data_IF_071728780733
#
_entry.id   IF_071728780733
#
_cell.length_a   1.000
_cell.length_b   1.000
_cell.length_c   1.000
_cell.angle_alpha   90.00
_cell.angle_beta   90.00
_cell.angle_gamma   90.00
#
_symmetry.space_group_name_H-M   'P 1'
#
loop_
_entity.id
_entity.type
_entity.pdbx_description
1 polymer ?
#
# COMPACT_ATOMS: atom_id res chain seq x y z
N UNK A 1 -7.99 -16.56 32.49
CA UNK A 1 -7.52 -16.07 33.79
C UNK A 1 -9.34 -15.32 33.34
N UNK A 2 -10.23 -15.28 34.27
CA UNK A 2 -11.19 -14.41 34.01
C UNK A 2 -11.14 -13.14 34.62
N UNK A 3 -12.02 -12.45 34.43
CA UNK A 3 -12.02 -10.70 34.73
C UNK A 3 -12.75 -10.22 33.45
N UNK A 4 -14.36 -10.05 34.28
CA UNK A 4 -15.32 -9.05 33.78
C UNK A 4 -16.74 -9.54 34.68
N UNK A 5 -16.41 -9.00 35.81
CA UNK A 5 -18.08 -9.29 36.72
C UNK A 5 -17.90 -8.00 37.98
N UNK A 6 -18.39 -6.94 37.18
CA UNK A 6 -19.26 -5.99 37.96
C UNK A 6 -20.02 -5.35 37.43
N UNK A 7 -21.31 -5.59 38.51
CA UNK A 7 -22.34 -4.58 38.46
C UNK A 7 -23.25 -3.45 37.98
N UNK A 8 -24.31 -3.91 37.27
CA UNK A 8 -25.96 -3.32 37.97
C UNK A 8 -26.44 -1.96 38.43
N UNK A 9 -27.35 -1.67 37.05
CA UNK A 9 -28.69 -1.60 37.62
C UNK A 9 -28.64 0.07 38.05
N UNK A 10 -28.94 0.97 37.11
CA UNK A 10 -29.60 2.24 37.53
C UNK A 10 -30.10 2.64 36.50
N UNK A 11 -31.94 2.81 36.57
CA UNK A 11 -32.72 3.69 35.87
C UNK A 11 -32.82 4.93 36.29
N UNK A 12 -32.73 5.48 35.27
CA UNK A 12 -33.31 7.28 35.17
C UNK A 12 -33.37 7.44 33.53
N UNK A 13 -35.14 7.72 33.72
CA UNK A 13 -35.52 8.05 32.47
C UNK A 13 -34.95 9.59 32.35
N UNK A 14 -34.28 9.86 30.96
CA UNK A 14 -34.09 11.08 30.64
C UNK A 14 -34.65 11.12 29.27
N UNK A 15 -35.60 12.11 28.74
CA UNK A 15 -36.40 11.88 27.32
C UNK A 15 -35.49 13.52 26.96
N UNK A 16 -34.97 12.56 25.95
CA UNK A 16 -33.68 14.00 24.55
C UNK A 16 -34.05 13.54 23.40
N UNK A 17 -34.72 14.68 22.54
CA UNK A 17 -35.09 14.68 21.53
C UNK A 17 -34.29 14.26 20.72
N UNK A 18 -35.11 13.14 19.55
CA UNK A 18 -34.33 12.27 18.84
C UNK A 18 -33.69 13.44 17.65
N UNK A 19 -32.76 13.88 17.57
CA UNK A 19 -32.21 14.32 16.54
C UNK A 19 -31.92 13.23 15.81
N UNK A 20 -32.01 12.81 14.53
CA UNK A 20 -31.68 11.88 13.45
C UNK A 20 -30.28 11.92 13.39
N UNK A 21 -29.50 11.68 13.62
CA UNK A 21 -27.64 11.03 13.57
C UNK A 21 -28.13 10.49 12.58
N UNK A 22 -27.83 10.36 11.32
CA UNK A 22 -27.95 9.46 10.50
C UNK A 22 -26.69 8.43 11.09
N UNK A 23 -27.52 7.35 11.81
CA UNK A 23 -25.96 6.19 12.25
C UNK A 23 -25.72 5.71 10.53
N UNK A 24 -24.22 6.61 10.47
CA UNK A 24 -24.08 5.65 9.33
C UNK A 24 -23.59 4.57 9.60
N UNK A 25 -24.04 3.38 8.84
CA UNK A 25 -24.00 2.08 8.64
C UNK A 25 -22.58 1.64 8.49
N UNK A 26 -21.74 1.52 9.79
CA UNK A 26 -20.44 1.37 9.39
C UNK A 26 -20.58 -0.03 9.88
N UNK A 27 -20.11 -1.04 9.54
CA UNK A 27 -20.13 -2.62 9.15
C UNK A 27 -18.98 -2.62 10.57
N UNK A 28 -19.72 -3.46 11.39
CA UNK A 28 -18.92 -3.47 12.98
C UNK A 28 -18.26 -4.50 12.46
N UNK A 29 -16.73 -4.21 13.40
CA UNK A 29 -15.52 -4.96 12.73
C UNK A 29 -16.23 -6.46 13.02
N UNK A 30 -16.15 -7.71 12.34
CA UNK A 30 -16.20 -8.88 12.74
C UNK A 30 -15.50 -9.66 13.83
N UNK A 31 -16.05 -9.80 14.81
CA UNK A 31 -14.91 -10.61 16.08
C UNK A 31 -15.56 -12.12 15.43
N UNK A 32 -14.02 -12.80 14.74
CA UNK A 32 -14.01 -13.81 14.04
C UNK A 32 -13.69 -14.76 15.52
N UNK A 33 -13.38 -14.61 16.93
CA UNK A 33 -13.78 -15.21 17.88
C UNK A 33 -14.94 -15.99 18.01
N UNK A 34 -14.33 -17.63 17.86
CA UNK A 34 -15.88 -19.00 17.82
C UNK A 34 -16.74 -18.38 16.19
N UNK A 35 -16.15 -17.79 15.22
CA UNK A 35 -16.87 -17.50 14.40
C UNK A 35 -17.26 -19.25 13.66
N UNK A 36 -18.50 -19.22 13.02
CA UNK A 36 -18.64 -20.50 12.65
C UNK A 36 -18.17 -20.32 10.63
N UNK A 37 -17.33 -20.65 10.30
CA UNK A 37 -16.67 -20.37 8.87
C UNK A 37 -17.97 -21.92 8.07
N UNK A 38 -18.40 -22.61 8.41
CA UNK A 38 -19.46 -23.11 8.46
C UNK A 38 -18.92 -24.63 7.93
N UNK A 39 -19.40 -25.61 7.20
CA UNK A 39 -18.73 -26.94 6.86
C UNK A 39 -17.53 -26.85 6.08
N UNK A 40 -17.01 -25.81 5.46
CA UNK A 40 -16.17 -25.20 4.04
C UNK A 40 -17.00 -25.76 2.78
N UNK A 41 -16.29 -25.71 1.62
CA UNK A 41 -16.59 -25.93 0.66
C UNK A 41 -17.20 -27.57 1.30
N UNK A 42 -17.82 -28.53 0.10
CA UNK A 42 -17.73 -29.38 -0.55
C UNK A 42 -16.76 -29.98 -1.29
N UNK A 43 -15.72 -30.66 -0.63
CA UNK A 43 -14.23 -30.80 -1.25
C UNK A 43 -14.97 -32.19 -2.02
N UNK A 44 -15.29 -31.80 -3.64
CA UNK A 44 -15.36 -33.09 -4.43
C UNK A 44 -14.35 -33.59 -4.76
N UNK A 45 -13.56 -32.87 -5.42
CA UNK A 45 -12.09 -33.29 -5.74
C UNK A 45 -10.80 -33.26 -4.87
N UNK A 46 -11.25 -33.71 -3.90
CA UNK A 46 -9.80 -33.85 -3.10
C UNK A 46 -8.95 -34.87 -3.46
N UNK A 47 -7.87 -34.26 -4.06
CA UNK A 47 -6.91 -35.16 -4.63
C UNK A 47 -6.56 -36.32 -3.70
N UNK A 48 -6.42 -37.11 -3.56
CA UNK A 48 -6.20 -38.12 -2.89
C UNK A 48 -4.54 -38.21 -2.02
N UNK A 49 -4.45 -37.82 -1.32
CA UNK A 49 -2.94 -37.31 -0.35
C UNK A 49 -1.98 -38.40 -0.47
N UNK A 50 -2.38 -39.59 -1.17
CA UNK A 50 -1.82 -40.59 -0.96
C UNK A 50 -2.37 -41.09 0.89
N UNK A 51 -1.81 -43.22 0.23
CA UNK A 51 -2.56 -43.32 2.10
C UNK A 51 -2.09 -43.15 2.78
N UNK A 52 -0.86 -42.21 3.21
CA UNK A 52 -0.77 -41.74 4.42
C UNK A 52 -1.55 -40.67 5.55
N UNK A 53 -2.20 -41.34 6.57
CA UNK A 53 -2.92 -41.08 7.60
C UNK A 53 -1.56 -40.27 9.05
N UNK A 54 -1.71 -39.38 9.57
CA UNK A 54 -0.93 -38.91 10.65
C UNK A 54 -0.34 -40.10 10.95
N UNK A 55 -0.91 -40.84 11.23
CA UNK A 55 -1.13 -42.34 12.66
C UNK A 55 -0.52 -43.41 12.28
N UNK A 56 -0.27 -43.26 10.49
CA UNK A 56 0.87 -44.00 9.79
C UNK A 56 2.57 -43.35 9.62
N UNK A 57 2.68 -42.41 10.41
CA UNK A 57 4.12 -41.42 9.75
C UNK A 57 5.48 -42.22 10.58
N UNK A 58 4.55 -43.07 11.37
CA UNK A 58 6.06 -43.76 12.52
C UNK A 58 7.33 -42.79 12.53
N UNK A 59 6.77 -41.35 13.04
CA UNK A 59 7.57 -40.39 13.49
C UNK A 59 7.09 -39.00 12.11
N UNK A 60 8.08 -38.28 12.56
CA UNK A 60 8.45 -36.99 11.83
C UNK A 60 9.75 -37.39 10.44
N UNK A 61 9.51 -38.16 9.27
CA UNK A 61 10.53 -37.58 8.33
C UNK A 61 10.30 -36.49 7.74
N UNK A 62 11.71 -36.04 8.08
CA UNK A 62 12.11 -35.38 6.69
C UNK A 62 12.76 -35.50 5.58
N UNK A 63 11.34 -35.56 4.90
CA UNK A 63 11.43 -36.03 3.59
C UNK A 63 12.39 -35.20 2.53
N UNK A 64 13.02 -34.21 2.55
CA UNK A 64 13.84 -33.13 2.01
C UNK A 64 14.73 -32.49 3.36
N UNK A 65 15.82 -32.36 3.46
CA UNK A 65 16.56 -31.33 3.69
C UNK A 65 17.37 -30.21 2.71
N UNK A 66 17.58 -29.27 2.75
CA UNK A 66 18.19 -28.82 1.54
C UNK A 66 19.29 -28.08 2.78
N UNK A 67 20.97 -28.41 1.80
CA UNK A 67 21.75 -27.83 2.79
C UNK A 67 21.87 -26.36 2.73
N UNK A 68 22.48 -25.60 3.64
CA UNK A 68 22.53 -24.37 3.34
C UNK A 68 23.37 -24.08 2.59
N UNK A 69 22.64 -22.56 1.50
CA UNK A 69 23.20 -22.14 0.21
C UNK A 69 24.35 -21.32 0.66
N UNK A 70 25.77 -21.77 0.07
CA UNK A 70 26.63 -20.52 0.15
C UNK A 70 26.51 -19.10 -0.09
N UNK A 71 25.90 -19.67 -1.09
CA UNK A 71 25.68 -18.02 -2.22
C UNK A 71 23.82 -18.08 -2.14
N UNK A 72 23.49 -16.21 -2.24
CA UNK A 72 21.89 -16.02 -1.87
C UNK A 72 20.95 -16.92 -3.14
N UNK A 73 20.34 -16.92 -2.71
CA UNK A 73 19.07 -17.70 -3.68
C UNK A 73 17.62 -16.94 -3.76
N UNK A 74 17.30 -17.05 -4.89
CA UNK A 74 16.10 -15.96 -5.03
C UNK A 74 14.82 -16.20 -4.55
N UNK A 75 14.48 -15.36 -3.82
CA UNK A 75 12.93 -15.85 -3.07
C UNK A 75 12.10 -15.19 -3.46
N UNK A 76 11.49 -15.97 -4.91
CA UNK A 76 9.90 -15.10 -5.37
C UNK A 76 8.89 -15.00 -4.67
N UNK A 77 8.41 -13.24 -4.63
CA UNK A 77 7.96 -12.64 -3.76
C UNK A 77 8.27 -12.72 -2.09
N UNK A 78 9.06 -13.36 -2.01
CA UNK A 78 9.90 -13.14 -0.47
C UNK A 78 11.25 -12.33 -0.40
N UNK A 79 11.78 -12.08 -1.07
CA UNK A 79 12.96 -11.70 -1.85
C UNK A 79 13.30 -10.08 -0.93
N UNK A 80 14.83 -9.68 -1.07
CA UNK A 80 15.01 -9.01 -0.52
C UNK A 80 14.95 -7.84 -1.80
N UNK A 81 14.20 -6.25 -1.22
CA UNK A 81 13.94 -5.64 -1.96
C UNK A 81 14.80 -4.55 -2.06
N UNK A 82 15.65 -4.08 -2.96
CA UNK A 82 16.31 -2.80 -2.82
C UNK A 82 15.53 -1.26 -3.61
N UNK A 83 16.15 -0.46 -2.63
CA UNK A 83 15.47 0.92 -2.71
C UNK A 83 16.59 1.63 -3.92
N UNK A 84 16.01 1.76 -5.09
CA UNK A 84 16.46 2.68 -5.99
C UNK A 84 16.32 4.03 -5.44
N UNK A 85 15.07 4.11 -5.16
CA UNK A 85 14.51 5.28 -4.79
C UNK A 85 13.64 5.23 -3.35
N UNK A 86 13.53 5.92 -2.45
CA UNK A 86 12.69 5.28 -1.57
C UNK A 86 12.29 7.06 -1.35
N UNK A 87 11.16 7.16 -0.48
CA UNK A 87 10.21 8.48 0.11
C UNK A 87 11.18 9.78 -0.06
N UNK A 88 12.04 9.85 0.83
CA UNK A 88 12.64 11.16 0.57
C UNK A 88 13.81 11.26 -0.67
N UNK A 89 13.88 10.32 -1.58
CA UNK A 89 14.61 10.04 -2.58
C UNK A 89 15.73 9.18 -3.01
N UNK A 90 17.24 9.26 -3.48
CA UNK A 90 17.74 8.58 -3.49
C UNK A 90 18.69 8.77 -2.26
N UNK A 91 19.98 7.65 -2.28
CA UNK A 91 20.93 7.46 -1.09
C UNK A 91 20.78 8.78 -0.73
N UNK A 92 21.32 9.08 0.36
CA UNK A 92 21.51 10.34 0.76
C UNK A 92 23.03 10.93 0.35
N UNK A 93 24.27 9.90 -0.38
CA UNK A 93 25.25 10.52 -1.16
C UNK A 93 25.01 10.78 -2.33
N UNK A 94 24.04 10.24 -3.08
CA UNK A 94 23.41 11.02 -4.32
C UNK A 94 22.66 12.13 -3.86
N UNK A 95 21.93 12.18 -3.43
CA UNK A 95 21.49 13.56 -2.62
C UNK A 95 22.63 14.94 -2.35
N UNK A 96 23.21 14.21 -1.73
CA UNK A 96 24.46 15.53 -1.30
C UNK A 96 25.67 15.63 -2.46
N UNK A 97 25.53 15.10 -3.82
CA UNK A 97 25.99 15.11 -5.03
C UNK A 97 27.45 14.06 -5.05
N UNK A 98 27.59 13.47 -3.64
CA UNK A 98 28.61 12.51 -3.92
C UNK A 98 28.99 11.50 -5.07
N UNK A 99 27.96 10.97 -5.34
CA UNK A 99 27.61 10.14 -6.71
C UNK A 99 26.66 10.61 -7.13
N UNK A 100 26.11 10.19 -8.16
CA UNK A 100 25.34 10.00 -9.42
C UNK A 100 24.49 9.31 -9.25
N UNK A 101 22.83 9.62 -10.01
CA UNK A 101 21.90 8.83 -9.38
C UNK A 101 22.25 7.46 -10.06
N UNK A 102 22.73 7.73 -11.43
CA UNK A 102 23.12 6.27 -11.88
C UNK A 102 24.02 5.22 -11.46
N UNK A 103 24.70 5.82 -10.49
CA UNK A 103 26.06 5.37 -9.89
C UNK A 103 25.12 4.57 -8.38
N UNK A 104 24.09 4.79 -8.26
CA UNK A 104 23.22 4.62 -6.91
C UNK A 104 22.08 3.86 -7.22
N UNK A 105 21.70 3.74 -8.37
CA UNK A 105 20.93 2.70 -9.15
C UNK A 105 22.20 1.54 -9.24
N UNK A 106 23.23 1.55 -9.99
CA UNK A 106 24.05 0.16 -10.43
C UNK A 106 24.48 -0.07 -8.89
N UNK A 107 24.35 0.68 -7.94
CA UNK A 107 24.96 -0.30 -7.14
C UNK A 107 24.29 -1.06 -5.80
N UNK A 108 22.60 -1.02 -6.24
CA UNK A 108 21.31 -1.31 -5.38
C UNK A 108 21.20 -2.40 -6.14
N UNK A 109 21.41 -2.44 -7.55
CA UNK A 109 21.12 -3.73 -8.61
C UNK A 109 22.72 -4.66 -8.71
N UNK A 110 23.33 -4.14 -8.56
CA UNK A 110 25.06 -5.06 -8.40
C UNK A 110 24.93 -6.04 -6.83
N UNK A 111 24.18 -5.50 -5.67
CA UNK A 111 24.14 -6.14 -4.57
C UNK A 111 23.46 -7.84 -4.53
N UNK A 112 24.09 -8.67 -4.79
CA UNK A 112 24.00 -10.48 -4.89
C UNK A 112 22.69 -10.74 -4.57
N UNK A 113 22.11 -10.12 -3.44
CA UNK A 113 21.13 -10.66 -2.35
C UNK A 113 19.83 -10.12 -2.31
N UNK A 114 19.71 -8.70 -3.58
CA UNK A 114 18.74 -8.21 -3.74
C UNK A 114 18.45 -8.67 -5.16
N UNK A 115 16.95 -9.21 -5.18
CA UNK A 115 15.94 -9.94 -5.48
C UNK A 115 14.97 -8.71 -6.86
N UNK A 116 14.90 -7.55 -6.36
CA UNK A 116 13.73 -6.24 -6.55
C UNK A 116 14.29 -5.50 -6.31
N UNK A 117 14.67 -4.66 -7.63
CA UNK A 117 14.50 -2.75 -7.50
C UNK A 117 13.43 -2.20 -7.49
N UNK A 118 13.28 -1.26 -6.43
CA UNK A 118 12.07 -0.96 -5.95
C UNK A 118 12.23 0.65 -6.17
N UNK A 119 10.98 1.49 -6.60
CA UNK A 119 10.82 2.99 -6.81
C UNK A 119 9.89 3.13 -5.49
N UNK A 120 9.76 3.92 -5.07
CA UNK A 120 8.80 4.66 -4.38
C UNK A 120 8.85 6.23 -4.35
N UNK A 121 8.37 6.63 -5.16
CA UNK A 121 7.70 8.21 -5.38
C UNK A 121 6.88 8.46 -5.82
N UNK A 122 6.92 9.88 -5.27
CA UNK A 122 5.48 10.71 -5.67
C UNK A 122 4.78 10.75 -6.70
N UNK A 123 3.58 11.00 -6.38
CA UNK A 123 2.58 10.94 -8.13
C UNK A 123 3.13 12.62 -9.03
N UNK A 124 3.51 13.66 -8.52
CA UNK A 124 4.50 14.60 -8.75
C UNK A 124 5.71 14.19 -9.51
N UNK A 125 6.35 13.28 -9.37
CA UNK A 125 7.68 12.35 -10.12
C UNK A 125 7.25 12.02 -11.72
N UNK A 126 5.97 11.27 -10.88
CA UNK A 126 5.38 10.43 -12.50
C UNK A 126 4.40 11.22 -13.06
N UNK A 127 4.17 12.66 -13.21
CA UNK A 127 2.84 13.24 -13.68
C UNK A 127 3.05 14.71 -13.35
N UNK A 128 3.83 15.58 -14.13
CA UNK A 128 3.19 17.05 -13.86
C UNK A 128 2.93 17.89 -14.58
N UNK A 129 2.31 17.32 -15.57
CA UNK A 129 0.47 17.85 -16.32
C UNK A 129 -0.32 16.31 -16.29
N UNK A 130 -1.80 16.53 -16.78
CA UNK A 130 -2.78 15.70 -17.10
C UNK A 130 -2.53 15.53 -18.67
N UNK A 131 -2.67 14.06 -18.25
CA UNK A 131 -3.60 13.05 -20.10
C UNK A 131 -1.52 12.64 -20.38
N UNK A 132 -0.17 12.85 -19.54
CA UNK A 132 0.61 12.10 -20.03
C UNK A 132 1.65 11.57 -18.78
N UNK A 133 1.98 10.67 -18.75
CA UNK A 133 3.29 10.35 -17.62
C UNK A 133 4.83 10.61 -18.35
N UNK A 134 5.26 11.28 -17.23
CA UNK A 134 6.36 12.35 -17.04
C UNK A 134 7.43 11.80 -15.92
N UNK A 135 7.87 10.46 -16.26
CA UNK A 135 8.66 9.66 -14.88
C UNK A 135 9.84 10.17 -14.93
N UNK A 136 10.16 10.50 -13.46
CA UNK A 136 11.34 10.75 -13.09
C UNK A 136 12.55 9.74 -13.44
N UNK A 137 14.03 10.69 -14.27
CA UNK A 137 14.81 9.44 -14.59
C UNK A 137 14.85 7.88 -13.98
N UNK A 138 14.76 8.02 -12.47
CA UNK A 138 14.89 6.87 -11.55
C UNK A 138 14.39 5.32 -12.61
N UNK A 139 12.75 5.87 -13.24
CA UNK A 139 12.60 4.70 -13.71
C UNK A 139 13.55 4.05 -14.90
N UNK A 140 13.72 5.06 -15.88
CA UNK A 140 14.60 4.62 -16.70
C UNK A 140 15.88 3.65 -16.76
N UNK A 141 16.64 4.68 -15.49
CA UNK A 141 17.87 4.05 -14.79
C UNK A 141 17.63 2.66 -14.04
N UNK A 142 16.35 2.72 -13.54
CA UNK A 142 16.46 1.18 -12.69
C UNK A 142 15.67 -0.24 -13.71
N UNK A 143 15.25 0.29 -14.81
CA UNK A 143 14.63 -0.55 -16.05
C UNK A 143 15.87 -0.95 -16.36
N UNK A 144 16.44 0.03 -16.82
CA UNK A 144 17.78 -0.71 -17.54
C UNK A 144 19.10 -1.57 -16.88
N UNK A 145 19.04 -0.98 -15.60
CA UNK A 145 19.70 -1.70 -14.31
C UNK A 145 19.25 -3.21 -13.97
N UNK A 146 18.01 -3.37 -14.66
CA UNK A 146 16.96 -4.54 -13.80
C UNK A 146 17.53 -5.62 -15.06
N UNK A 147 17.97 -5.00 -16.39
CA UNK A 147 18.51 -5.99 -17.22
C UNK A 147 19.07 -5.99 -17.36
N UNK A 148 20.20 -5.42 -17.08
CA UNK A 148 22.14 -5.47 -16.75
C UNK A 148 22.01 -6.75 -15.75
N UNK A 149 21.06 -6.56 -15.18
CA UNK A 149 21.60 -7.20 -13.28
C UNK A 149 20.79 -8.84 -13.47
N UNK A 150 19.73 -9.03 -14.37
CA UNK A 150 18.26 -9.87 -14.62
C UNK A 150 17.92 -9.83 -13.07
N UNK A 151 17.48 -8.27 -12.88
CA UNK A 151 16.80 -7.92 -11.48
C UNK A 151 15.09 -8.09 -12.31
N UNK A 152 14.02 -8.29 -11.33
CA UNK A 152 12.80 -7.53 -11.55
C UNK A 152 12.72 -6.36 -11.02
N UNK A 153 11.48 -5.27 -11.47
CA UNK A 153 11.31 -4.37 -11.09
C UNK A 153 10.12 -4.09 -10.13
N UNK A 154 9.81 -3.14 -9.50
CA UNK A 154 8.43 -2.73 -8.55
C UNK A 154 8.33 -1.52 -8.06
N UNK A 155 7.39 -0.71 -8.09
CA UNK A 155 7.31 0.63 -7.39
C UNK A 155 5.79 1.08 -6.93
N UNK A 156 5.91 2.15 -6.47
CA UNK A 156 4.84 2.73 -5.60
C UNK A 156 4.64 4.05 -5.89
N UNK A 157 3.71 4.43 -6.62
CA UNK A 157 3.50 5.46 -6.69
C UNK A 157 2.31 6.65 -5.48
N UNK A 158 3.15 7.44 -4.26
CA UNK A 158 2.67 7.66 -3.14
C UNK A 158 1.36 9.04 -3.52
N UNK A 159 0.16 8.96 -3.34
CA UNK A 159 -0.34 10.62 -3.12
C UNK A 159 -0.21 11.08 -2.00
N UNK A 160 0.36 11.12 -0.73
CA UNK A 160 0.58 11.58 0.25
C UNK A 160 2.44 10.90 0.32
N UNK A 161 2.84 12.28 1.01
CA UNK A 161 4.61 11.65 1.44
C UNK A 161 4.54 12.60 2.70
N UNK A 162 5.02 12.41 3.77
CA UNK A 162 5.49 13.10 4.65
C UNK A 162 7.01 13.99 4.76
N UNK A 163 7.13 13.31 3.78
CA UNK A 163 8.55 13.80 3.43
C UNK A 163 8.93 15.31 2.28
N UNK A 164 9.13 16.46 2.78
CA UNK A 164 8.89 17.72 2.69
C UNK A 164 8.07 18.82 2.90
N UNK A 165 7.08 18.32 3.01
CA UNK A 165 5.60 18.94 3.80
C UNK A 165 5.91 19.65 4.26
N UNK A 166 4.94 21.31 4.33
CA UNK A 166 4.14 21.24 3.12
C UNK A 166 4.87 21.89 2.11
N UNK A 167 5.66 22.15 1.94
CA UNK A 167 6.53 23.18 0.97
C UNK A 167 6.98 21.92 -0.46
N UNK A 168 6.75 20.53 -0.39
CA UNK A 168 6.34 19.71 -1.65
C UNK A 168 5.77 18.59 -1.48
N UNK A 169 4.35 18.73 -1.56
CA UNK A 169 3.15 17.73 -1.45
C UNK A 169 3.70 16.87 -2.60
N UNK A 170 3.42 15.62 -2.60
CA UNK A 170 3.32 14.62 -3.33
C UNK A 170 2.56 14.40 -4.50
N UNK A 171 1.06 15.37 -3.95
CA UNK A 171 0.15 16.04 -5.39
C UNK A 171 0.52 16.88 -6.48
N UNK A 172 0.81 16.46 -7.71
CA UNK A 172 0.99 17.65 -8.74
C UNK A 172 0.99 18.73 -8.47
N UNK A 173 1.51 20.22 -9.00
CA UNK A 173 0.77 21.24 -8.90
C UNK A 173 -0.44 21.53 -9.54
N UNK A 174 -0.75 20.89 -10.91
CA UNK A 174 -1.82 21.18 -11.75
C UNK A 174 -2.91 20.71 -11.15
N UNK A 175 -2.68 19.64 -9.74
CA UNK A 175 -3.73 19.17 -9.30
C UNK A 175 -4.26 20.10 -7.86
N UNK A 176 -3.49 20.47 -7.27
CA UNK A 176 -3.32 21.19 -6.10
C UNK A 176 -3.73 22.54 -6.13
N UNK A 177 -4.49 23.11 -7.62
CA UNK A 177 -5.24 23.91 -7.75
C UNK A 177 -6.63 24.05 -7.70
N UNK A 178 -6.62 22.62 -8.16
CA UNK A 178 -8.17 21.75 -8.62
C UNK A 178 -8.61 21.05 -7.58
N UNK A 179 -8.13 20.62 -6.24
CA UNK A 179 -8.65 19.35 -5.25
C UNK A 179 -8.49 20.37 -3.63
N UNK A 180 -9.73 20.71 -3.02
CA UNK A 180 -9.21 21.30 -1.86
C UNK A 180 -7.64 20.53 -1.09
N UNK A 181 -6.81 20.80 0.09
CA UNK A 181 -5.98 20.35 0.92
C UNK A 181 -6.51 20.94 2.29
N UNK A 182 -6.50 19.37 3.05
CA UNK A 182 -6.94 19.37 4.52
C UNK A 182 -5.82 19.82 5.34
N UNK A 183 -6.01 20.45 6.10
CA UNK A 183 -5.10 20.30 7.18
C UNK A 183 -5.52 19.44 8.64
N UNK A 184 -4.34 18.40 7.93
CA UNK A 184 -4.27 17.23 9.08
C UNK A 184 -3.62 17.72 10.58
N UNK A 185 -2.47 18.62 11.13
CA UNK A 185 -2.27 18.79 12.19
C UNK A 185 -1.15 19.09 12.02
N UNK A 186 -0.14 18.96 13.32
CA UNK A 186 1.21 18.87 13.25
C UNK A 186 1.74 16.99 14.27
N UNK A 187 2.79 16.42 13.24
CA UNK A 187 3.36 15.99 14.66
C UNK A 187 4.22 16.15 15.08
N UNK A 188 5.25 15.37 15.74
CA UNK A 188 6.54 15.35 16.43
C UNK A 188 7.76 16.58 15.93
N UNK A 189 8.02 17.52 16.38
CA UNK A 189 9.26 18.56 15.45
C UNK A 189 8.38 18.97 14.44
N UNK A 190 7.08 19.10 13.90
CA UNK A 190 6.81 19.81 12.42
C UNK A 190 6.26 21.27 12.76
N UNK A 191 6.56 21.90 12.19
CA UNK A 191 7.03 23.70 12.57
C UNK A 191 5.30 24.03 11.36
N UNK A 192 4.92 23.11 10.49
CA UNK A 192 4.11 23.35 9.99
C UNK A 192 3.01 22.42 9.98
N UNK A 193 1.54 22.69 9.52
CA UNK A 193 0.76 21.61 9.31
C UNK A 193 1.25 20.47 8.40
N UNK A 194 0.64 19.30 8.70
CA UNK A 194 0.70 18.18 7.38
C UNK A 194 -0.93 18.49 6.80
N UNK A 195 -0.53 18.23 5.70
CA UNK A 195 -1.96 18.51 4.55
C UNK A 195 -2.30 17.04 3.57
N UNK A 196 -3.46 17.07 3.59
CA UNK A 196 -3.48 15.91 2.96
C UNK A 196 -4.93 16.20 1.95
N UNK A 197 -4.74 15.74 0.17
CA UNK A 197 -5.84 16.36 -0.90
C UNK A 197 -7.45 15.74 0.21
N UNK A 198 -8.06 16.43 -0.18
CA UNK A 198 -9.67 15.57 -0.87
C UNK A 198 -9.68 14.63 -1.78
N UNK A 199 -9.56 12.96 -0.77
CA UNK A 199 -9.26 12.05 -2.01
C UNK A 199 -10.35 11.93 -2.49
N UNK A 200 -11.67 12.30 -2.05
CA UNK A 200 -12.99 11.54 -2.47
C UNK A 200 -13.59 12.72 -3.55
N UNK A 201 -12.59 14.07 -3.87
CA UNK A 201 -13.12 15.45 -4.67
C UNK A 201 -12.93 14.72 -5.89
N UNK A 202 -14.19 14.91 -6.93
CA UNK A 202 -14.39 14.42 -8.14
C UNK A 202 -13.18 14.74 -9.16
N UNK A 203 -12.56 16.27 -8.71
CA UNK A 203 -11.36 16.25 -9.67
C UNK A 203 -10.07 15.19 -9.12
N UNK A 204 -9.56 14.82 -8.22
CA UNK A 204 -8.82 14.13 -7.42
C UNK A 204 -9.47 12.72 -8.17
N UNK A 205 -10.72 11.99 -8.04
CA UNK A 205 -11.30 10.57 -8.39
C UNK A 205 -10.77 10.72 -10.18
N UNK A 206 -11.14 11.41 -10.99
CA UNK A 206 -10.74 11.78 -12.39
C UNK A 206 -9.17 11.37 -12.63
N UNK A 207 -8.22 12.33 -11.76
CA UNK A 207 -7.20 12.07 -11.97
C UNK A 207 -6.27 11.09 -11.90
N UNK A 208 -6.63 10.43 -10.13
CA UNK A 208 -6.36 9.36 -9.99
C UNK A 208 -6.59 8.07 -11.21
N UNK A 209 -7.85 7.91 -12.16
CA UNK A 209 -8.14 7.40 -12.62
C UNK A 209 -6.91 7.49 -14.13
N UNK A 210 -7.10 8.58 -14.37
CA UNK A 210 -5.84 8.98 -15.41
C UNK A 210 -4.56 7.96 -15.49
N UNK A 211 -4.26 8.77 -13.91
CA UNK A 211 -2.65 7.84 -13.92
C UNK A 211 -2.34 6.65 -13.82
N UNK A 212 -3.89 5.75 -13.39
CA UNK A 212 -3.80 4.65 -13.54
C UNK A 212 -3.97 3.79 -15.05
N UNK A 213 -4.58 4.38 -15.68
CA UNK A 213 -4.89 3.65 -16.81
C UNK A 213 -3.72 4.08 -17.69
N UNK A 214 -2.77 5.41 -17.41
CA UNK A 214 -1.44 5.62 -18.08
C UNK A 214 -0.40 4.77 -17.66
N UNK A 215 -0.39 4.19 -16.39
CA UNK A 215 0.95 3.44 -15.63
C UNK A 215 0.56 1.83 -16.37
N UNK A 216 -1.00 1.46 -16.31
CA UNK A 216 -1.46 0.50 -16.69
C UNK A 216 -1.00 0.03 -18.19
N UNK A 217 -0.89 1.32 -19.26
CA UNK A 217 -0.71 1.01 -20.60
C UNK A 217 1.19 1.08 -20.90
N UNK A 218 1.78 1.84 -19.57
CA UNK A 218 3.10 1.76 -19.75
C UNK A 218 3.63 0.34 -19.05
N UNK A 219 3.60 0.04 -18.38
CA UNK A 219 3.83 -1.01 -17.20
C UNK A 219 3.61 -2.40 -16.95
N UNK A 220 1.95 -2.40 -17.35
CA UNK A 220 0.94 -3.86 -17.15
C UNK A 220 1.68 -4.84 -17.97
N UNK A 221 2.10 -4.72 -19.37
CA UNK A 221 2.65 -5.69 -20.50
C UNK A 221 4.30 -5.69 -20.34
N UNK A 222 5.09 -4.77 -19.38
CA UNK A 222 6.47 -5.47 -19.49
C UNK A 222 7.22 -6.56 -18.62
N UNK A 223 7.48 -7.06 -18.88
CA UNK A 223 8.25 -8.23 -18.34
C UNK A 223 9.08 -8.40 -17.26
N UNK A 224 9.57 -7.32 -17.11
CA UNK A 224 10.39 -6.88 -15.88
C UNK A 224 9.90 -6.26 -14.67
N UNK A 225 8.39 -6.21 -14.73
CA UNK A 225 7.72 -5.96 -13.62
C UNK A 225 7.44 -7.26 -12.77
N UNK A 226 7.83 -7.11 -11.59
CA UNK A 226 7.66 -7.75 -10.49
C UNK A 226 6.12 -7.57 -10.05
N UNK A 227 6.00 -6.44 -8.98
CA UNK A 227 4.35 -6.01 -8.42
C UNK A 227 4.53 -4.65 -8.66
N UNK A 228 3.26 -4.21 -8.83
CA UNK A 228 3.14 -2.65 -8.64
C UNK A 228 2.20 -2.59 -7.21
N UNK A 229 2.88 -1.75 -6.36
CA UNK A 229 1.91 -1.36 -5.10
C UNK A 229 0.48 -0.62 -5.25
N UNK A 230 -0.67 -1.37 -4.62
CA UNK A 230 -1.98 -0.63 -4.66
C UNK A 230 -1.79 0.48 -4.49
N UNK A 231 -2.22 1.80 -5.06
CA UNK A 231 -2.01 2.93 -4.81
C UNK A 231 -3.00 3.21 -3.88
N UNK A 232 -2.75 3.20 -2.62
CA UNK A 232 -3.54 3.30 -1.54
C UNK A 232 -3.34 5.21 -0.79
N UNK A 233 -4.35 5.90 -0.41
CA UNK A 233 -3.49 6.81 0.29
C UNK A 233 -3.51 7.37 1.50
N UNK A 234 -3.01 8.49 1.96
CA UNK A 234 -2.26 8.59 3.35
C UNK A 234 -0.71 8.71 2.85
N UNK A 235 -0.49 8.40 3.84
CA UNK A 235 1.26 8.76 4.05
C UNK A 235 1.82 7.79 3.72
N UNK A 236 2.87 7.89 2.60
CA UNK A 236 3.74 6.79 1.84
C UNK A 236 2.83 5.75 1.36
N UNK A 237 1.68 6.07 1.03
CA UNK A 237 0.67 5.33 0.25
C UNK A 237 0.39 4.00 1.07
N UNK A 238 0.44 4.28 2.59
CA UNK A 238 0.17 3.18 3.46
C UNK A 238 -1.12 2.84 3.87
N UNK A 239 -2.16 3.94 3.44
CA UNK A 239 -3.47 3.71 3.93
C UNK A 239 -3.79 4.45 5.43
N UNK A 240 -3.41 5.05 5.23
CA UNK A 240 -3.01 6.05 7.11
C UNK A 240 -2.37 7.46 6.97
N UNK A 241 -2.91 8.26 8.01
CA UNK A 241 -2.52 9.51 8.41
C UNK A 241 -1.50 9.83 9.76
N UNK A 242 -0.88 8.43 10.04
CA UNK A 242 -0.47 7.95 11.21
C UNK A 242 -1.43 8.36 12.42
N UNK A 243 -1.05 9.08 13.42
CA UNK A 243 -2.02 9.27 14.89
C UNK A 243 -2.65 11.06 14.36
N UNK A 244 -2.84 11.35 12.62
CA UNK A 244 -3.24 12.27 12.82
C UNK A 244 -4.93 12.15 12.44
N UNK A 245 -5.62 13.20 12.01
CA UNK A 245 -6.89 12.83 11.32
C UNK A 245 -6.88 12.75 9.75
N UNK A 246 -7.85 11.97 9.25
CA UNK A 246 -7.92 11.64 8.14
C UNK A 246 -8.97 13.18 7.59
N UNK A 247 -8.48 13.05 5.87
CA UNK A 247 -9.27 14.98 5.28
C UNK A 247 -10.80 14.28 5.23
N UNK A 248 -11.44 13.52 5.35
CA UNK A 248 -12.91 13.01 4.84
C UNK A 248 -13.62 13.31 6.57
N UNK A 249 -14.96 13.87 5.65
CA UNK A 249 -16.48 14.49 6.23
C UNK A 249 -16.51 13.59 7.44
N UNK A 250 -16.73 12.50 7.14
CA UNK A 250 -17.07 10.87 7.91
C UNK A 250 -16.57 9.71 7.28
N UNK A 251 -16.24 8.87 8.24
CA UNK A 251 -15.91 7.37 7.64
C UNK A 251 -16.30 6.54 6.39
N UNK A 252 -17.86 6.93 6.48
CA UNK A 252 -18.80 5.88 5.39
C UNK A 252 -18.05 6.56 3.77
N UNK A 253 -18.11 8.08 3.53
CA UNK A 253 -17.10 8.59 2.62
C UNK A 253 -15.61 7.86 2.43
N UNK A 254 -14.50 7.95 3.91
CA UNK A 254 -13.77 7.10 3.55
C UNK A 254 -13.50 5.99 2.90
N UNK A 255 -14.38 4.89 3.86
CA UNK A 255 -14.62 3.63 3.52
C UNK A 255 -15.03 3.59 2.04
N UNK A 256 -15.82 4.22 1.41
CA UNK A 256 -16.67 4.34 -0.08
C UNK A 256 -15.10 4.71 -0.99
N UNK A 257 -14.64 5.57 -0.48
CA UNK A 257 -13.54 6.15 -1.21
C UNK A 257 -12.09 5.15 -1.60
N UNK A 258 -12.33 4.72 -0.48
CA UNK A 258 -11.03 3.64 -0.42
C UNK A 258 -11.45 2.40 -1.48
N UNK A 259 -12.46 1.89 -1.20
CA UNK A 259 -13.04 0.65 -2.37
C UNK A 259 -12.96 0.76 -3.32
N UNK A 260 -13.72 2.39 -3.88
CA UNK A 260 -13.68 2.58 -5.19
C UNK A 260 -12.26 2.51 -5.75
N UNK A 261 -11.39 3.30 -5.07
CA UNK A 261 -10.36 3.19 -5.58
C UNK A 261 -9.28 2.00 -5.99
N UNK A 262 -10.21 1.23 -5.12
CA UNK A 262 -9.37 -0.10 -5.13
C UNK A 262 -9.85 -1.50 -6.41
N UNK A 263 -10.67 -0.85 -6.22
CA UNK A 263 -12.07 -1.78 -7.56
C UNK A 263 -11.03 -1.38 -8.79
N UNK A 264 -11.30 0.05 -9.24
CA UNK A 264 -10.87 0.46 -9.91
C UNK A 264 -9.60 -0.04 -10.54
N UNK A 265 -8.88 0.00 -9.68
CA UNK A 265 -7.27 -0.46 -10.04
C UNK A 265 -7.23 -2.19 -10.20
N UNK A 266 -7.63 -2.99 -9.03
CA UNK A 266 -7.86 -4.47 -9.31
C UNK A 266 -8.89 -4.56 -11.04
N UNK A 267 -9.19 -3.42 -11.53
CA UNK A 267 -10.52 -3.42 -12.77
C UNK A 267 -9.22 -3.16 -13.77
N UNK A 268 -8.26 -2.32 -13.83
CA UNK A 268 -7.20 -1.83 -14.69
C UNK A 268 -6.09 -2.67 -14.89
N UNK A 269 -5.54 -3.29 -13.66
CA UNK A 269 -4.39 -4.03 -14.20
C UNK A 269 -4.27 -5.36 -13.89
N UNK A 270 -3.79 -6.24 -15.10
CA UNK A 270 -4.35 -7.03 -15.37
C UNK A 270 -3.36 -8.51 -15.46
N UNK A 271 -2.26 -7.95 -15.55
CA UNK A 271 -0.50 -8.73 -15.87
C UNK A 271 -0.14 -8.79 -14.93
N UNK A 272 0.13 -7.26 -14.25
CA UNK A 272 0.94 -7.56 -13.38
C UNK A 272 0.52 -7.31 -11.77
N UNK A 273 0.87 -8.10 -10.99
CA UNK A 273 0.50 -8.23 -9.17
C UNK A 273 0.30 -7.18 -8.82
N UNK A 274 -0.48 -6.94 -8.20
CA UNK A 274 -1.08 -5.49 -7.19
C UNK A 274 -0.11 -6.32 -5.63
N UNK A 275 0.91 -5.61 -5.09
CA UNK A 275 1.08 -5.57 -4.09
C UNK A 275 0.18 -4.58 -2.68
N UNK A 276 -0.45 -5.47 -1.80
CA UNK A 276 -0.89 -4.29 -0.96
C UNK A 276 0.10 -4.43 0.52
N UNK A 277 -0.04 -3.27 1.59
CA UNK A 277 0.05 -3.65 2.61
C UNK A 277 -0.84 -3.43 3.19
N UNK A 278 -0.53 -4.18 4.46
CA UNK A 278 -1.28 -4.51 5.64
C UNK A 278 -1.25 -3.63 6.85
N UNK A 279 -2.06 -2.85 7.30
CA UNK A 279 -1.59 -1.76 8.27
C UNK A 279 -3.22 -1.23 8.84
N UNK A 280 -3.20 -1.33 9.83
CA UNK A 280 -4.79 -1.59 11.18
C UNK A 280 -5.20 -0.29 9.89
N UNK A 281 -6.73 0.02 10.20
CA UNK A 281 -7.39 1.32 10.13
C UNK A 281 -6.99 2.71 11.40
N UNK A 282 -5.16 2.93 11.38
CA UNK A 282 -5.14 3.40 12.54
C UNK A 282 -5.79 5.01 12.87
N UNK A 283 -5.96 5.60 11.97
CA UNK A 283 -6.68 6.78 11.19
C UNK A 283 -8.04 7.00 10.61
N UNK A 284 -8.74 6.25 10.91
CA UNK A 284 -10.48 5.83 10.48
C UNK A 284 -10.61 6.33 8.84
N UNK A 285 -9.65 5.79 7.94
CA UNK A 285 -9.19 6.06 6.47
C UNK A 285 -10.56 5.36 5.87
N UNK A 286 -11.00 4.28 6.43
CA UNK A 286 -11.57 3.57 5.69
C UNK A 286 -11.22 2.07 4.80
N UNK A 287 -9.62 1.42 5.33
CA UNK A 287 -8.80 0.57 4.75
C UNK A 287 -9.15 -0.79 4.47
N UNK A 288 -9.79 -0.73 5.88
CA UNK A 288 -10.42 -2.22 6.47
C UNK A 288 -10.57 -3.44 5.74
N UNK A 289 -11.71 -3.15 4.58
CA UNK A 289 -11.93 -3.87 3.49
C UNK A 289 -10.98 -3.87 2.61
N UNK A 290 -9.98 -3.10 2.23
CA UNK A 290 -8.90 -3.78 1.34
C UNK A 290 -7.97 -4.60 1.91
N UNK A 291 -7.46 -5.38 2.95
CA UNK A 291 -6.12 -5.87 3.34
C UNK A 291 -6.63 -7.13 3.66
#
# INVERSE_FOLDING_TARGET
MHRRSFLKAGAALSVTATLCSAEAQDVPSHNWDNYDFGPGPRVTDRLNQGPFGIEQDEGWYTVLVTSQSSEPVKNYGLGLVGYTWEEGGPSLAARAGIETLEQHVEKIASLPFVDVLYIRCDWRDVQTSAGKLNLNPVFELTLEAAKRHNRRVAFRIQMSNTEGQPARLALPDFLQKQVPLVKIGKTYGAKANFVEPRYDHPKFQTAFKELNELLVREFDSNPLMEFVDLMMYGFWGEGHTSNLPNPFPDYLTAEKTFLDMTKLQLGLWKNVPLAVNTQPDISNVGNREVQ
#
